data_IF_259194110162
#
_entry.id   IF_259194110162
#
_cell.length_a   1.000
_cell.length_b   1.000
_cell.length_c   1.000
_cell.angle_alpha   90.00
_cell.angle_beta   90.00
_cell.angle_gamma   90.00
#
_symmetry.space_group_name_H-M   'P 1'
#
loop_
_entity.id
_entity.type
_entity.pdbx_description
1 polymer ?
#
# COMPACT_ATOMS: atom_id res chain seq x y z
N UNK A 1 -18.67 -3.34 32.83
CA UNK A 1 -18.73 -2.93 34.19
C UNK A 1 -20.54 -3.27 35.15
N UNK A 2 -19.75 -4.02 36.25
CA UNK A 2 -21.13 -4.56 36.82
C UNK A 2 -21.15 -3.09 38.18
N UNK A 3 -22.48 -2.43 37.91
CA UNK A 3 -23.04 -1.38 38.81
C UNK A 3 -23.41 -1.85 39.93
N UNK A 4 -23.24 -1.72 40.99
CA UNK A 4 -24.15 -1.62 41.97
C UNK A 4 -25.31 -1.54 42.25
N UNK A 5 -26.25 -2.02 42.92
CA UNK A 5 -27.79 -1.67 42.93
C UNK A 5 -27.77 -0.45 42.89
N UNK A 6 -27.41 0.37 43.63
CA UNK A 6 -27.12 1.71 43.99
C UNK A 6 -26.99 2.75 42.72
N UNK A 7 -26.24 2.49 42.15
CA UNK A 7 -25.37 3.07 40.70
C UNK A 7 -26.52 2.63 39.33
N UNK A 8 -27.54 1.21 39.37
CA UNK A 8 -28.38 0.88 38.59
C UNK A 8 -29.45 1.96 38.11
N UNK A 9 -29.88 2.79 38.91
CA UNK A 9 -30.52 4.35 39.07
C UNK A 9 -31.77 4.08 38.79
N UNK A 10 -32.68 2.79 38.88
CA UNK A 10 -34.30 2.51 39.52
C UNK A 10 -34.26 2.33 40.85
N UNK A 11 -35.72 2.35 41.65
CA UNK A 11 -36.12 2.07 42.67
C UNK A 11 -35.81 1.11 43.23
N UNK A 12 -35.20 0.25 44.39
CA UNK A 12 -34.77 -0.62 45.00
C UNK A 12 -36.20 -1.09 45.67
N UNK A 13 -37.03 0.07 46.40
CA UNK A 13 -38.61 -0.35 46.69
C UNK A 13 -39.33 -0.57 46.00
N UNK A 14 -40.05 -1.27 45.61
CA UNK A 14 -41.23 -1.37 44.23
C UNK A 14 -40.86 -1.93 43.66
N UNK A 15 -39.62 -2.57 43.37
CA UNK A 15 -39.49 -3.25 41.96
C UNK A 15 -38.93 -4.78 41.93
N UNK A 16 -39.37 -5.56 40.52
CA UNK A 16 -39.58 -6.98 40.86
C UNK A 16 -37.89 -7.52 40.71
N UNK A 17 -38.07 -8.58 41.40
CA UNK A 17 -36.39 -9.38 41.08
C UNK A 17 -36.22 -9.28 39.48
N UNK A 18 -36.82 -9.63 38.35
CA UNK A 18 -37.02 -9.92 37.30
C UNK A 18 -36.40 -8.75 36.75
N UNK A 19 -36.23 -7.22 36.84
CA UNK A 19 -35.71 -6.40 36.42
C UNK A 19 -34.27 -6.40 37.01
N UNK A 20 -33.80 -6.68 38.08
CA UNK A 20 -32.48 -7.08 38.94
C UNK A 20 -31.99 -7.82 37.41
N UNK A 21 -32.30 -9.42 37.68
CA UNK A 21 -32.07 -10.53 36.62
C UNK A 21 -31.79 -9.69 35.40
N UNK A 22 -32.53 -8.91 34.41
CA UNK A 22 -32.31 -8.16 33.04
C UNK A 22 -31.82 -7.17 33.18
N UNK A 23 -31.31 -6.53 34.49
CA UNK A 23 -29.97 -5.22 34.28
C UNK A 23 -28.97 -6.30 34.62
N UNK A 24 -28.62 -7.41 35.19
CA UNK A 24 -27.53 -8.30 35.14
C UNK A 24 -27.33 -8.80 33.51
N UNK A 25 -28.27 -9.50 33.39
CA UNK A 25 -28.22 -9.90 32.10
C UNK A 25 -27.27 -8.65 30.72
N UNK A 26 -27.94 -7.77 31.04
CA UNK A 26 -28.08 -6.39 29.67
C UNK A 26 -26.46 -6.02 30.21
N UNK A 27 -25.49 -5.81 31.40
CA UNK A 27 -24.87 -5.03 31.80
C UNK A 27 -23.27 -6.40 30.81
N UNK A 28 -23.58 -7.97 30.96
CA UNK A 28 -22.83 -8.87 30.49
C UNK A 28 -22.92 -8.88 29.03
N UNK A 29 -24.44 -8.86 28.27
CA UNK A 29 -24.29 -8.45 27.36
C UNK A 29 -23.37 -6.92 26.88
N UNK A 30 -23.44 -5.96 27.42
CA UNK A 30 -22.62 -4.58 27.34
C UNK A 30 -21.31 -5.20 26.88
N UNK A 31 -20.73 -5.67 28.01
CA UNK A 31 -19.36 -6.63 28.20
C UNK A 31 -18.67 -7.39 26.85
N UNK A 32 -19.64 -8.31 26.50
CA UNK A 32 -19.56 -8.76 25.06
C UNK A 32 -19.65 -7.92 23.53
N UNK A 33 -20.76 -6.98 23.52
CA UNK A 33 -20.32 -6.05 22.72
C UNK A 33 -19.16 -5.36 22.83
N UNK A 34 -18.68 -4.51 23.74
CA UNK A 34 -17.33 -3.97 23.68
C UNK A 34 -16.58 -4.92 23.09
N UNK A 35 -16.68 -6.34 24.10
CA UNK A 35 -15.18 -7.00 23.29
C UNK A 35 -15.45 -7.51 21.82
N UNK A 36 -16.50 -7.68 21.36
CA UNK A 36 -16.34 -7.84 20.23
C UNK A 36 -16.19 -6.52 19.06
N UNK A 37 -16.61 -5.44 19.40
CA UNK A 37 -16.20 -4.26 18.67
C UNK A 37 -14.95 -4.01 18.69
N UNK A 38 -14.14 -4.19 19.96
CA UNK A 38 -12.81 -3.88 19.92
C UNK A 38 -12.04 -5.05 18.73
N UNK A 39 -12.18 -6.34 18.56
CA UNK A 39 -11.88 -7.50 17.72
C UNK A 39 -12.00 -6.99 16.17
N UNK A 40 -13.99 -6.22 15.92
CA UNK A 40 -14.06 -6.00 14.77
C UNK A 40 -13.28 -5.00 14.64
N UNK A 41 -13.18 -3.88 15.07
CA UNK A 41 -11.97 -2.50 15.22
C UNK A 41 -10.87 -3.04 14.14
N UNK A 42 -10.28 -3.85 15.39
CA UNK A 42 -8.93 -4.13 14.67
C UNK A 42 -8.84 -4.90 13.14
N UNK A 43 -9.97 -6.04 13.22
CA UNK A 43 -9.64 -6.40 11.66
C UNK A 43 -10.15 -5.61 10.74
N UNK A 44 -11.02 -4.63 10.75
CA UNK A 44 -11.66 -3.29 9.84
C UNK A 44 -9.73 -2.89 9.54
N UNK A 45 -9.36 -2.31 10.29
CA UNK A 45 -8.12 -1.57 10.31
C UNK A 45 -6.79 -2.32 9.44
N UNK A 46 -6.94 -3.68 9.55
CA UNK A 46 -6.03 -4.44 8.77
C UNK A 46 -6.33 -4.30 8.05
N UNK A 47 -7.62 -5.06 7.43
CA UNK A 47 -8.19 -4.88 5.81
C UNK A 47 -8.09 -3.86 5.11
N UNK A 48 -7.71 -2.54 5.57
CA UNK A 48 -7.86 -1.11 5.31
C UNK A 48 -6.33 -0.99 4.89
N UNK A 49 -5.27 -1.36 5.49
CA UNK A 49 -4.01 -1.57 5.36
C UNK A 49 -3.42 -2.48 4.11
N UNK A 50 -4.13 -3.61 4.28
CA UNK A 50 -4.01 -4.52 3.22
C UNK A 50 -4.83 -4.18 2.07
N UNK A 51 -5.43 -3.42 1.68
CA UNK A 51 -6.22 -3.09 0.63
C UNK A 51 -5.26 -1.61 0.14
N UNK A 52 -4.33 -0.81 0.78
CA UNK A 52 -3.85 -0.12 0.79
C UNK A 52 -1.87 -0.30 -0.22
N UNK A 53 -1.93 -1.87 0.91
CA UNK A 53 -0.36 -2.32 0.08
C UNK A 53 -0.90 -3.00 -1.16
N UNK A 54 -2.13 -3.72 -1.55
CA UNK A 54 -2.01 -4.26 -2.39
C UNK A 54 -2.22 -3.29 -3.65
N UNK A 55 -3.20 -2.31 -3.46
CA UNK A 55 -3.23 -1.51 -4.64
C UNK A 55 -1.92 -0.75 -5.04
N UNK A 56 -0.62 -0.11 -4.02
CA UNK A 56 0.79 -0.23 -3.92
C UNK A 56 1.39 -0.97 -4.87
N UNK A 57 1.07 -2.36 -4.70
CA UNK A 57 1.98 -3.69 -5.36
C UNK A 57 1.18 -3.43 -6.76
N UNK A 58 -0.17 -3.28 -7.06
CA UNK A 58 -0.57 -3.10 -8.30
C UNK A 58 0.28 -1.86 -9.24
N UNK A 59 0.09 -0.18 -8.30
CA UNK A 59 0.68 0.01 -9.36
C UNK A 59 2.22 0.02 -9.63
N UNK A 60 3.09 -0.60 -8.68
CA UNK A 60 4.55 -0.94 -9.11
C UNK A 60 4.93 -1.64 -10.06
N UNK A 61 3.45 -2.90 -10.30
CA UNK A 61 3.91 -4.49 -11.34
C UNK A 61 3.45 -3.50 -12.49
N UNK A 62 2.20 -3.13 -12.33
CA UNK A 62 1.24 -2.91 -14.00
C UNK A 62 1.82 -1.31 -14.35
N UNK A 63 2.59 -0.06 -13.36
CA UNK A 63 3.12 0.82 -13.99
C UNK A 63 4.33 0.97 -13.94
N UNK A 64 4.59 1.49 -12.25
CA UNK A 64 6.08 1.67 -12.25
C UNK A 64 7.13 1.06 -13.15
N UNK A 65 6.99 -0.43 -12.43
CA UNK A 65 8.34 -0.80 -13.27
C UNK A 65 8.11 -0.99 -14.80
N UNK A 66 7.45 -1.14 -15.69
CA UNK A 66 7.30 -1.34 -16.77
C UNK A 66 7.80 0.02 -17.82
N UNK A 67 7.12 1.24 -17.10
CA UNK A 67 8.05 2.63 -17.16
C UNK A 67 9.00 2.67 -17.23
N UNK A 68 9.81 2.69 -15.83
CA UNK A 68 11.03 2.48 -15.98
C UNK A 68 12.01 1.37 -16.72
N UNK A 69 11.43 0.13 -17.48
CA UNK A 69 12.13 -0.45 -17.87
C UNK A 69 11.86 0.13 -19.16
N UNK A 70 11.11 0.97 -19.71
CA UNK A 70 10.87 1.29 -20.92
C UNK A 70 12.44 2.26 -21.28
N UNK A 71 12.00 3.26 -20.32
CA UNK A 71 13.00 4.26 -19.59
C UNK A 71 14.70 3.93 -19.91
N UNK A 72 15.00 2.96 -19.00
CA UNK A 72 16.38 1.98 -19.58
C UNK A 72 16.67 1.59 -20.52
N UNK A 73 15.39 0.98 -21.54
CA UNK A 73 15.64 0.65 -22.81
C UNK A 73 16.02 1.73 -23.63
N UNK A 74 15.08 2.90 -23.83
CA UNK A 74 15.21 4.05 -24.45
C UNK A 74 16.84 4.79 -24.40
N UNK A 75 17.34 5.18 -23.33
CA UNK A 75 18.84 5.02 -22.91
C UNK A 75 20.02 4.69 -23.29
N UNK A 76 19.87 3.16 -23.24
CA UNK A 76 20.45 1.98 -24.13
C UNK A 76 20.61 2.19 -25.74
N UNK A 77 19.52 2.08 -26.11
CA UNK A 77 19.24 2.73 -27.53
C UNK A 77 20.01 4.18 -27.89
N UNK A 78 19.49 5.13 -27.31
CA UNK A 78 20.02 6.56 -27.64
C UNK A 78 21.54 6.40 -27.59
N UNK A 79 22.42 5.48 -26.63
CA UNK A 79 23.96 5.15 -26.21
C UNK A 79 24.10 4.65 -27.49
N UNK A 80 23.91 3.86 -27.60
CA UNK A 80 24.46 2.60 -28.74
C UNK A 80 24.30 3.65 -30.27
N UNK A 81 23.14 4.40 -30.30
CA UNK A 81 22.72 5.07 -31.69
C UNK A 81 24.29 6.60 -31.64
N UNK A 82 24.28 6.62 -30.11
CA UNK A 82 25.69 7.99 -30.02
C UNK A 82 26.76 7.10 -30.72
N UNK A 83 26.81 6.18 -30.06
CA UNK A 83 28.34 5.19 -30.41
C UNK A 83 28.27 4.96 -32.24
N UNK A 84 27.29 4.50 -32.34
CA UNK A 84 27.66 3.92 -34.03
C UNK A 84 28.13 4.92 -34.67
N UNK A 85 27.13 6.65 -34.68
CA UNK A 85 27.38 7.77 -35.00
C UNK A 85 28.79 8.05 -35.16
N UNK A 86 29.19 7.89 -34.04
CA UNK A 86 30.26 8.64 -33.53
C UNK A 86 31.76 7.64 -34.09
N UNK A 87 31.59 6.53 -34.16
CA UNK A 87 32.05 5.12 -35.19
C UNK A 87 32.83 5.49 -36.77
N UNK A 88 31.09 5.78 -37.08
CA UNK A 88 31.14 5.89 -38.43
C UNK A 88 31.69 7.54 -38.91
N UNK A 89 31.80 8.50 -38.03
CA UNK A 89 32.40 9.63 -38.06
C UNK A 89 34.05 9.40 -38.40
N UNK A 90 34.59 8.41 -37.22
CA UNK A 90 36.16 8.45 -37.07
C UNK A 90 36.36 7.59 -38.32
N UNK A 91 35.75 6.44 -38.52
CA UNK A 91 36.01 5.61 -40.09
C UNK A 91 36.44 6.85 -41.37
N UNK A 92 35.17 7.58 -41.05
CA UNK A 92 35.23 8.51 -42.75
C UNK A 92 35.94 9.22 -42.55
N UNK A 93 36.56 9.61 -41.73
CA UNK A 93 38.49 10.46 -41.08
C UNK A 93 39.42 9.85 -41.44
N UNK A 94 39.26 8.50 -41.10
CA UNK A 94 40.61 7.54 -41.25
C UNK A 94 40.77 7.58 -42.61
N UNK A 95 39.41 7.38 -43.82
CA UNK A 95 39.37 7.00 -44.61
C UNK A 95 40.07 8.49 -45.63
N UNK A 96 39.89 9.17 -45.50
CA UNK A 96 39.76 10.84 -45.68
C UNK A 96 41.19 10.58 -45.49
N UNK A 97 42.00 10.71 -44.49
CA UNK A 97 43.35 10.53 -44.43
C UNK A 97 44.36 9.75 -45.12
N UNK A 98 43.57 8.36 -45.14
CA UNK A 98 44.48 7.50 -46.45
C UNK A 98 44.60 7.94 -47.78
N UNK A 99 43.56 8.61 -48.00
CA UNK A 99 43.21 9.09 -49.68
C UNK A 99 44.05 10.02 -50.17
N UNK A 100 44.18 11.09 -48.69
CA UNK A 100 45.68 12.02 -48.85
C UNK A 100 46.84 11.63 -48.87
N UNK A 101 47.09 10.36 -48.27
CA UNK A 101 48.66 9.90 -48.14
C UNK A 101 48.97 9.02 -49.43
N UNK A 102 47.49 8.51 -50.24
CA UNK A 102 47.96 7.84 -51.54
C UNK A 102 48.24 9.12 -52.87
N UNK A 103 47.94 10.15 -52.00
CA UNK A 103 47.85 11.06 -53.51
C UNK A 103 49.58 12.15 -52.95
N UNK A 104 49.81 11.89 -52.15
CA UNK A 104 51.42 12.13 -52.02
C UNK A 104 52.51 11.57 -52.28
#
# INVERSE_FOLDING_TARGET
MKKTLDERGYGVLGTSSVIDDAADAYENLIEAIIASAELEGGVRQLLDEIERTRRRVNALEFKVIPELMEKRRFIEYQRDEMERQEWTRLRRIKKIKAKRAEKR
#
